data_IF_948693062786
#
_entry.id   IF_948693062786
#
_cell.length_a   1.000
_cell.length_b   1.000
_cell.length_c   1.000
_cell.angle_alpha   90.00
_cell.angle_beta   90.00
_cell.angle_gamma   90.00
#
_symmetry.space_group_name_H-M   'P 1'
#
loop_
_entity.id
_entity.type
_entity.pdbx_description
1 polymer ?
#
# COMPACT_ATOMS: atom_id res chain seq x y z
N UNK A 1 -0.97 22.82 4.43
CA UNK A 1 -1.99 21.69 5.36
C UNK A 1 -1.95 20.20 4.22
N UNK A 2 -1.22 19.66 4.79
CA UNK A 2 -1.03 18.06 3.81
C UNK A 2 -1.97 17.37 3.29
N UNK A 3 -3.40 17.35 3.85
CA UNK A 3 -4.53 17.16 3.84
C UNK A 3 -5.41 18.23 3.37
N UNK A 4 -5.80 18.38 1.86
CA UNK A 4 -6.91 19.40 1.33
C UNK A 4 -8.10 18.15 0.46
N UNK A 5 -8.60 18.69 0.27
CA UNK A 5 -9.76 17.88 -0.64
C UNK A 5 -9.88 18.32 -2.24
N UNK A 6 -9.02 19.27 -2.66
CA UNK A 6 -8.17 19.79 -4.04
C UNK A 6 -8.63 19.05 -5.05
N UNK A 7 -8.00 17.45 -4.30
CA UNK A 7 -7.71 16.68 -5.35
C UNK A 7 -9.22 15.35 -5.28
N UNK A 8 -10.43 15.88 -4.59
CA UNK A 8 -11.28 14.63 -4.14
C UNK A 8 -11.62 13.85 -5.24
N UNK A 9 -11.30 14.35 -6.47
CA UNK A 9 -11.95 13.75 -7.98
C UNK A 9 -11.10 13.05 -8.60
N UNK A 10 -10.00 13.09 -8.17
CA UNK A 10 -8.93 11.86 -8.54
C UNK A 10 -8.94 11.00 -6.92
N UNK A 11 -9.77 11.16 -6.23
CA UNK A 11 -9.62 10.18 -5.08
C UNK A 11 -10.14 9.08 -5.02
N UNK A 12 -9.91 7.98 -5.19
CA UNK A 12 -10.88 5.84 -4.76
C UNK A 12 -10.53 5.60 -3.21
N UNK A 13 -11.67 6.02 -2.70
CA UNK A 13 -12.18 5.15 -1.61
C UNK A 13 -12.51 3.41 -1.67
N UNK A 14 -11.32 2.58 -1.79
CA UNK A 14 -11.60 1.35 -1.37
C UNK A 14 -12.13 0.68 -0.66
N UNK A 15 -13.26 -0.14 -0.79
CA UNK A 15 -14.59 -0.77 0.48
C UNK A 15 -14.20 -2.21 -0.02
N UNK A 16 -14.85 -3.15 1.00
CA UNK A 16 -15.03 -4.48 0.48
C UNK A 16 -16.57 -4.91 -0.20
N UNK A 17 -17.08 -5.45 -1.12
CA UNK A 17 -18.17 -5.80 -1.82
C UNK A 17 -19.21 -5.53 -1.47
N UNK A 18 -19.66 -6.27 -0.42
CA UNK A 18 -20.95 -6.58 0.41
C UNK A 18 -20.74 -5.47 1.95
N UNK A 19 -19.53 -4.76 1.83
CA UNK A 19 -19.54 -3.76 2.95
C UNK A 19 -20.72 -2.69 2.97
N UNK A 20 -21.26 -2.03 3.93
CA UNK A 20 -22.32 -1.40 4.37
C UNK A 20 -21.62 0.02 3.53
N UNK A 21 -22.12 0.64 2.68
CA UNK A 21 -21.89 2.24 2.02
C UNK A 21 -21.44 2.94 2.94
N UNK A 22 -19.85 3.33 3.29
CA UNK A 22 -19.18 4.64 3.88
C UNK A 22 -19.96 5.52 3.87
N UNK A 23 -20.34 5.84 5.46
CA UNK A 23 -20.78 7.40 5.88
C UNK A 23 -20.38 9.01 4.82
N UNK A 24 -19.18 8.46 4.52
CA UNK A 24 -18.59 9.65 3.46
C UNK A 24 -18.99 9.89 2.20
N UNK A 25 -19.30 8.02 1.81
CA UNK A 25 -19.57 7.86 0.20
C UNK A 25 -20.31 9.15 -0.18
N UNK A 26 -21.24 9.58 -0.25
CA UNK A 26 -21.97 10.47 -0.94
C UNK A 26 -21.16 11.74 -1.25
N UNK A 27 -20.56 12.37 -0.14
CA UNK A 27 -19.62 13.64 -0.19
C UNK A 27 -18.04 13.73 -0.64
N UNK A 28 -17.84 12.25 -1.22
CA UNK A 28 -16.22 11.53 -2.11
C UNK A 28 -17.36 11.77 -3.39
N UNK A 29 -18.65 11.07 -3.77
CA UNK A 29 -19.24 11.06 -4.90
C UNK A 29 -19.56 12.50 -5.46
N UNK A 30 -20.15 13.33 -4.27
CA UNK A 30 -20.59 14.88 -4.58
C UNK A 30 -19.45 15.27 -5.39
N UNK A 31 -18.57 15.01 -4.75
CA UNK A 31 -16.96 15.83 -4.45
C UNK A 31 -16.20 15.89 -5.83
N UNK A 32 -16.77 15.01 -6.76
CA UNK A 32 -16.21 13.83 -8.31
C UNK A 32 -15.57 12.28 -7.91
N UNK A 33 -15.10 12.08 -6.31
CA UNK A 33 -14.19 10.77 -6.01
C UNK A 33 -15.20 9.88 -6.24
N UNK A 34 -14.17 8.53 -6.26
CA UNK A 34 -14.88 7.43 -6.42
C UNK A 34 -14.82 6.21 -5.50
N UNK A 35 -16.30 5.59 -5.35
CA UNK A 35 -16.01 4.23 -4.21
C UNK A 35 -15.99 3.28 -5.26
N UNK A 36 -14.56 2.82 -4.97
CA UNK A 36 -14.29 1.20 -5.59
C UNK A 36 -14.83 0.24 -4.67
N UNK A 37 -15.67 -0.61 -5.06
CA UNK A 37 -16.00 -1.86 -4.35
C UNK A 37 -14.77 -3.11 -5.24
N UNK A 38 -14.54 -3.91 -3.80
CA UNK A 38 -13.44 -4.95 -4.18
C UNK A 38 -13.97 -6.07 -3.16
N UNK A 39 -13.89 -7.22 -3.89
CA UNK A 39 -14.12 -8.49 -2.81
C UNK A 39 -13.45 -8.63 -2.28
N UNK A 40 -13.60 -9.21 -0.69
CA UNK A 40 -12.79 -9.89 0.36
C UNK A 40 -12.34 -11.20 0.27
N UNK A 41 -11.08 -11.28 1.20
CA UNK A 41 -10.74 -12.64 1.01
C UNK A 41 -11.93 -13.32 2.31
N UNK A 42 -11.85 -14.59 2.87
CA UNK A 42 -12.40 -15.31 3.65
C UNK A 42 -12.05 -14.97 4.84
N UNK A 43 -10.72 -14.02 4.97
CA UNK A 43 -10.30 -13.90 6.80
C UNK A 43 -10.74 -12.24 7.14
N UNK A 44 -11.87 -11.87 6.14
CA UNK A 44 -12.51 -10.36 5.94
C UNK A 44 -11.77 -9.08 5.80
N UNK A 45 -10.41 -9.52 4.29
CA UNK A 45 -9.67 -8.28 4.36
C UNK A 45 -10.17 -8.10 2.85
N UNK A 46 -9.56 -6.91 2.02
CA UNK A 46 -9.50 -7.05 0.62
C UNK A 46 -8.68 -7.87 -0.29
N UNK A 47 -9.21 -8.48 -0.95
CA UNK A 47 -8.66 -9.24 -1.96
C UNK A 47 -7.60 -8.14 -2.77
N UNK A 48 -5.98 -7.68 -2.14
CA UNK A 48 -5.43 -7.33 -2.94
C UNK A 48 -4.83 -7.61 -4.85
N UNK A 49 -4.89 -8.97 -4.70
CA UNK A 49 -4.63 -8.80 -5.85
C UNK A 49 -5.54 -8.58 -7.15
N UNK A 50 -7.15 -8.67 -6.48
CA UNK A 50 -8.58 -8.35 -7.69
C UNK A 50 -8.60 -6.68 -7.24
N UNK A 51 -7.83 -6.17 -6.23
CA UNK A 51 -7.43 -4.62 -6.13
C UNK A 51 -6.72 -4.00 -7.52
N UNK A 52 -5.72 -4.87 -7.22
CA UNK A 52 -4.31 -4.26 -8.32
C UNK A 52 -4.71 -4.34 -9.39
N UNK A 53 -5.71 -5.66 -9.94
CA UNK A 53 -6.19 -5.62 -11.35
C UNK A 53 -7.00 -4.36 -11.42
N UNK A 54 -7.92 -4.14 -10.99
CA UNK A 54 -8.91 -3.36 -10.98
C UNK A 54 -8.18 -2.02 -11.29
N UNK A 55 -7.04 -1.32 -10.35
CA UNK A 55 -6.83 -0.26 -10.50
C UNK A 55 -5.59 -0.37 -11.48
N UNK A 56 -5.21 -1.31 -12.36
CA UNK A 56 -4.61 -1.41 -13.42
C UNK A 56 -5.45 -1.28 -14.66
N UNK A 57 -6.51 -1.40 -14.24
CA UNK A 57 -7.63 -1.20 -15.57
C UNK A 57 -8.36 0.08 -15.83
N UNK A 58 -8.92 0.66 -14.64
CA UNK A 58 -9.94 1.92 -14.65
C UNK A 58 -9.73 2.29 -13.88
N UNK A 59 -9.67 1.59 -12.18
CA UNK A 59 -9.94 2.15 -10.73
C UNK A 59 -11.39 2.29 -10.56
N UNK A 60 -12.25 1.75 -11.36
CA UNK A 60 -13.64 2.70 -11.01
C UNK A 60 -14.40 3.67 -12.09
N UNK A 61 -13.15 4.36 -12.59
CA UNK A 61 -13.29 5.87 -12.99
C UNK A 61 -12.70 5.69 -14.90
N UNK A 62 -13.56 6.91 -15.41
CA UNK A 62 -13.01 7.54 -17.06
C UNK A 62 -11.64 7.93 -16.66
N UNK A 63 -10.25 6.92 -16.60
CA UNK A 63 -8.98 7.31 -16.35
C UNK A 63 -8.21 6.40 -16.90
N UNK A 64 -6.91 7.08 -17.28
CA UNK A 64 -5.60 5.92 -17.53
C UNK A 64 -5.54 4.52 -16.63
N UNK A 65 -5.16 3.61 -16.38
CA UNK A 65 -4.87 2.16 -15.82
C UNK A 65 -3.52 3.26 -15.22
N UNK A 66 -3.86 2.46 -13.72
CA UNK A 66 -2.39 2.81 -13.08
C UNK A 66 -1.34 1.72 -13.15
N UNK A 67 -0.30 1.98 -13.76
CA UNK A 67 0.74 1.47 -13.87
C UNK A 67 1.87 1.55 -12.69
N UNK A 68 1.74 1.92 -11.59
CA UNK A 68 2.93 1.81 -10.45
C UNK A 68 1.70 2.69 -9.16
N UNK A 69 2.11 2.07 -8.15
CA UNK A 69 1.20 2.87 -6.63
C UNK A 69 2.69 2.86 -6.10
N UNK A 70 2.81 4.08 -5.07
CA UNK A 70 3.32 4.50 -4.04
C UNK A 70 2.38 3.88 -2.97
N UNK A 71 3.22 2.86 -1.95
CA UNK A 71 1.92 2.39 -1.18
C UNK A 71 2.55 2.78 0.43
N UNK A 72 2.51 4.17 1.19
CA UNK A 72 2.33 4.33 2.30
C UNK A 72 1.13 3.66 3.56
N UNK A 73 1.59 2.44 3.41
CA UNK A 73 1.09 1.26 4.66
C UNK A 73 1.49 1.40 5.88
N UNK A 74 0.56 1.17 6.87
CA UNK A 74 1.05 0.91 8.21
C UNK A 74 1.02 -0.75 8.13
N UNK A 75 1.46 -1.44 9.21
CA UNK A 75 2.19 -2.69 9.13
C UNK A 75 1.16 -4.15 8.66
N UNK A 76 -0.24 -3.37 9.01
CA UNK A 76 -1.05 -4.67 8.24
C UNK A 76 -0.80 -5.20 6.88
N UNK A 77 -1.28 -3.58 6.04
CA UNK A 77 -1.47 -3.67 4.54
C UNK A 77 0.24 -3.52 4.20
N UNK A 78 0.98 -3.24 4.45
CA UNK A 78 2.74 -3.42 4.37
C UNK A 78 3.09 -5.22 3.94
N UNK A 79 2.23 -5.80 5.49
CA UNK A 79 2.72 -7.20 5.57
C UNK A 79 2.11 -7.81 4.73
N UNK A 80 0.26 -7.78 4.24
CA UNK A 80 0.30 -8.14 3.02
C UNK A 80 0.21 -8.00 2.02
N UNK A 81 0.91 -7.01 1.36
CA UNK A 81 1.77 -6.96 0.18
C UNK A 81 2.91 -7.94 -0.20
N UNK A 82 3.71 -7.77 1.52
CA UNK A 82 4.89 -8.42 1.07
C UNK A 82 4.84 -10.20 1.26
N UNK A 83 3.86 -10.36 2.01
CA UNK A 83 3.86 -11.94 2.17
C UNK A 83 3.17 -12.59 0.57
N UNK A 84 2.43 -12.08 0.35
CA UNK A 84 1.36 -12.11 -0.90
C UNK A 84 2.42 -11.70 -2.06
N UNK A 85 3.78 -11.20 -2.22
CA UNK A 85 4.89 -10.93 -3.35
C UNK A 85 4.06 -10.13 -4.34
N UNK A 86 3.71 -8.91 -3.76
CA UNK A 86 2.68 -7.82 -4.37
C UNK A 86 3.94 -6.67 -4.49
N UNK A 87 4.87 -6.51 -3.83
CA UNK A 87 5.41 -5.65 -3.89
C UNK A 87 7.32 -5.40 -4.38
N UNK A 88 7.15 -4.94 -5.18
CA UNK A 88 8.36 -4.84 -6.18
C UNK A 88 9.50 -4.15 -5.48
N UNK A 89 9.31 -2.82 -4.77
CA UNK A 89 10.23 -2.00 -4.51
C UNK A 89 10.07 -1.83 -3.14
N UNK A 90 11.08 -1.62 -2.40
CA UNK A 90 10.81 -1.28 -1.03
C UNK A 90 11.75 0.22 -0.70
N UNK A 91 11.09 1.12 0.02
CA UNK A 91 11.69 2.66 0.71
C UNK A 91 11.91 2.66 2.28
N UNK A 92 12.77 2.13 2.81
CA UNK A 92 12.71 2.17 4.18
C UNK A 92 13.94 3.35 4.33
N UNK A 93 12.79 4.24 5.23
CA UNK A 93 13.72 5.72 5.76
C UNK A 93 13.99 5.09 7.20
N UNK A 94 14.98 5.54 7.58
CA UNK A 94 15.72 5.19 9.54
C UNK A 94 15.93 6.75 9.34
N UNK A 95 15.07 6.91 10.76
CA UNK A 95 15.15 8.11 11.41
C UNK A 95 16.51 7.83 12.71
N UNK A 96 17.23 9.15 12.99
CA UNK A 96 18.35 8.55 13.90
C UNK A 96 17.57 8.71 15.11
N UNK A 97 16.25 8.14 15.50
CA UNK A 97 15.46 7.95 16.59
C UNK A 97 15.56 7.16 17.56
N UNK A 98 15.85 7.45 18.59
CA UNK A 98 15.20 5.73 19.29
C UNK A 98 14.12 5.57 20.60
N UNK A 99 13.26 4.74 19.83
CA UNK A 99 11.73 4.74 20.64
C UNK A 99 11.54 3.81 21.51
N UNK A 100 12.09 3.00 22.07
CA UNK A 100 12.51 1.46 22.23
C UNK A 100 11.09 0.91 21.41
N UNK A 101 10.43 0.31 21.98
CA UNK A 101 9.13 -0.73 21.67
C UNK A 101 8.03 0.04 20.65
N UNK A 102 8.39 -0.12 19.46
CA UNK A 102 7.68 1.03 18.47
C UNK A 102 6.82 0.25 17.92
N UNK A 103 5.77 0.85 16.90
CA UNK A 103 4.93 0.04 16.00
C UNK A 103 5.91 -0.66 14.87
N UNK A 104 5.84 -2.08 14.61
CA UNK A 104 7.36 -2.93 13.90
C UNK A 104 6.53 -1.94 12.41
N UNK A 105 8.06 -2.24 11.19
CA UNK A 105 7.68 -2.29 10.26
C UNK A 105 6.33 -2.86 9.43
N UNK A 106 6.62 -4.25 9.87
CA UNK A 106 6.11 -5.67 9.06
C UNK A 106 5.88 -6.00 10.31
N UNK A 107 5.07 -7.27 10.30
CA UNK A 107 4.25 -7.89 11.52
C UNK A 107 4.72 -9.65 11.16
N UNK A 108 4.29 -10.05 11.70
CA UNK A 108 5.11 -11.93 11.15
C UNK A 108 4.49 -11.98 9.74
N UNK A 109 5.75 -12.39 9.01
CA UNK A 109 5.85 -12.69 8.04
C UNK A 109 5.59 -14.08 8.05
N UNK A 110 5.60 -14.79 8.81
CA UNK A 110 6.00 -16.70 8.82
C UNK A 110 6.90 -17.29 8.28
N UNK A 111 7.94 -16.43 8.45
CA UNK A 111 9.39 -16.96 8.01
C UNK A 111 10.05 -17.54 9.73
N UNK A 112 10.48 -18.60 9.38
CA UNK A 112 10.97 -19.57 10.56
C UNK A 112 12.21 -19.71 10.30
N UNK A 113 12.92 -19.93 9.36
CA UNK A 113 14.75 -20.19 9.06
C UNK A 113 15.04 -19.03 8.26
N UNK A 114 16.35 -19.06 8.54
CA UNK A 114 17.16 -17.43 7.93
C UNK A 114 17.11 -17.87 6.12
N UNK A 115 16.94 -19.17 5.80
CA UNK A 115 17.29 -19.39 4.05
C UNK A 115 16.20 -18.81 3.25
N UNK A 116 14.87 -18.91 3.99
CA UNK A 116 13.13 -18.36 3.54
C UNK A 116 13.20 -17.11 3.76
N UNK A 117 14.51 -16.20 4.32
CA UNK A 117 14.05 -14.62 4.48
C UNK A 117 14.41 -14.39 3.04
N UNK A 118 13.20 -12.97 2.83
CA UNK A 118 13.39 -12.37 1.98
C UNK A 118 14.66 -11.16 1.70
N UNK A 119 15.25 -11.27 0.55
CA UNK A 119 16.32 -10.76 -0.07
C UNK A 119 15.71 -9.68 -1.41
N UNK A 120 16.87 -8.27 -1.28
CA UNK A 120 16.90 -7.72 -2.16
C UNK A 120 17.84 -8.04 -3.43
N UNK A 121 17.63 -7.76 -4.36
CA UNK A 121 18.57 -7.97 -5.53
C UNK A 121 19.08 -6.99 -5.66
N UNK A 122 18.58 -6.03 -5.99
CA UNK A 122 19.11 -4.58 -5.46
C UNK A 122 19.03 -3.68 -4.63
N UNK A 123 20.42 -3.04 -4.29
CA UNK A 123 20.00 -2.01 -2.98
C UNK A 123 20.73 -0.98 -2.97
N UNK A 124 20.37 0.06 -2.63
CA UNK A 124 21.11 1.50 -2.55
C UNK A 124 20.80 2.11 -1.32
N UNK A 125 21.66 2.71 -0.59
CA UNK A 125 21.97 3.11 0.95
C UNK A 125 21.93 5.25 0.34
N UNK A 126 21.13 5.97 1.03
CA UNK A 126 21.43 6.86 0.91
C UNK A 126 20.76 8.11 1.89
N UNK A 127 21.57 9.27 2.07
CA UNK A 127 20.89 10.17 3.30
C UNK A 127 20.30 11.05 2.54
N UNK A 128 18.74 11.03 3.62
CA UNK A 128 17.97 12.45 3.07
C UNK A 128 17.69 13.03 4.27
N UNK A 129 17.97 14.05 4.53
CA UNK A 129 18.22 15.28 5.50
C UNK A 129 18.77 14.64 6.59
N UNK A 130 18.61 14.00 7.84
CA UNK A 130 18.91 13.37 8.67
C UNK A 130 18.87 12.05 8.71
N UNK A 131 18.07 11.36 8.03
CA UNK A 131 17.28 10.06 8.28
C UNK A 131 18.47 9.88 7.22
N UNK A 132 18.55 7.78 6.73
CA UNK A 132 18.97 7.15 6.17
C UNK A 132 17.86 6.55 4.62
N UNK A 133 17.77 6.60 3.89
CA UNK A 133 16.74 5.02 2.95
C UNK A 133 17.41 4.78 2.33
N UNK A 134 16.66 3.17 2.80
CA UNK A 134 17.22 1.87 1.79
C UNK A 134 16.33 1.93 0.77
N UNK A 135 16.48 1.65 -0.38
CA UNK A 135 16.02 1.51 -1.25
C UNK A 135 16.61 0.13 -1.98
N UNK A 136 15.64 -1.11 -1.99
CA UNK A 136 15.80 -1.96 -2.68
C UNK A 136 14.31 -2.87 -3.48
N UNK A 137 15.14 -3.44 -4.30
CA UNK A 137 14.19 -3.88 -5.61
C UNK A 137 14.21 -5.68 -5.65
N UNK A 138 13.00 -6.18 -4.77
CA UNK A 138 13.14 -7.47 -4.46
C UNK A 138 13.36 -8.68 -5.53
N UNK A 139 13.28 -8.09 -7.04
CA UNK A 139 13.58 -9.35 -8.31
C UNK A 139 14.18 -8.15 -9.40
N UNK A 140 15.26 -8.52 -10.41
CA UNK A 140 15.93 -7.53 -11.00
C UNK A 140 15.11 -6.92 -11.86
N UNK A 141 15.20 -6.54 -12.65
CA UNK A 141 14.35 -5.12 -13.41
C UNK A 141 14.33 -5.84 -14.80
#
# INVERSE_FOLDING_TARGET
TLFVDDHAERTVAVVGEDRARPGYADCLTEAGGTVLRIPETDDEHLDLSALLRRLGTDAGRDAEPLQSLLVEAGPGLATALVRQDLADRFFCFVAPTVVGAGIPVLRDLGIREMGDALTFAEQTWETVGDDVLLRGYRREA
#
